data_IF_648408074143
#
_entry.id   IF_648408074143
#
_cell.length_a   1.000
_cell.length_b   1.000
_cell.length_c   1.000
_cell.angle_alpha   90.00
_cell.angle_beta   90.00
_cell.angle_gamma   90.00
#
_symmetry.space_group_name_H-M   'P 1'
#
loop_
_entity.id
_entity.type
_entity.pdbx_description
1 polymer ?
#
# COMPACT_ATOMS: atom_id res chain seq x y z
N UNK A 1 4.42 13.28 6.36
CA UNK A 1 5.43 13.13 6.37
C UNK A 1 6.16 14.60 5.95
N UNK A 2 5.82 15.35 4.34
CA UNK A 2 6.04 16.79 4.20
C UNK A 2 5.92 17.65 5.12
N UNK A 3 5.00 17.72 6.54
CA UNK A 3 4.58 18.43 7.10
C UNK A 3 4.57 17.88 8.53
N UNK A 4 5.17 16.85 8.59
CA UNK A 4 4.74 16.46 10.26
C UNK A 4 5.77 16.22 11.31
N UNK A 5 6.25 16.87 12.14
CA UNK A 5 7.14 16.85 13.25
C UNK A 5 7.80 15.53 13.68
N UNK A 6 7.93 14.16 12.64
CA UNK A 6 8.39 13.06 12.91
C UNK A 6 9.67 12.83 12.71
N UNK A 7 10.42 12.89 14.13
CA UNK A 7 12.22 12.99 14.19
C UNK A 7 12.91 11.72 13.71
N UNK A 8 11.91 10.54 13.71
CA UNK A 8 12.72 9.10 13.10
C UNK A 8 11.22 8.43 12.52
N UNK A 9 11.58 8.16 11.48
CA UNK A 9 10.49 7.04 10.42
C UNK A 9 11.13 5.49 10.70
N UNK A 10 10.28 4.82 11.26
CA UNK A 10 10.47 3.61 11.75
C UNK A 10 9.53 2.66 11.14
N UNK A 11 8.65 2.96 10.14
CA UNK A 11 7.82 2.01 9.82
C UNK A 11 7.75 1.69 8.14
N UNK A 12 8.15 -0.09 8.40
CA UNK A 12 8.25 -0.73 6.76
C UNK A 12 6.75 -1.26 6.68
N UNK A 13 6.10 -0.75 7.13
CA UNK A 13 4.32 -0.76 6.92
C UNK A 13 4.08 0.06 5.41
N UNK A 14 4.66 1.14 5.34
CA UNK A 14 4.77 1.77 3.83
C UNK A 14 4.88 0.86 2.79
N UNK A 15 6.18 -0.10 2.93
CA UNK A 15 6.95 -0.84 2.36
C UNK A 15 6.10 -2.35 1.69
N UNK A 16 5.11 -2.90 2.85
CA UNK A 16 4.76 -3.53 2.83
C UNK A 16 3.32 -3.44 1.76
N UNK A 17 2.67 -2.03 2.24
CA UNK A 17 1.48 -1.65 1.49
C UNK A 17 1.56 -1.79 -0.42
N UNK A 18 3.10 -0.98 -0.23
CA UNK A 18 3.48 -1.48 -1.74
C UNK A 18 3.51 -2.56 -2.36
N UNK A 19 4.28 -3.52 -1.67
CA UNK A 19 4.38 -4.89 -2.25
C UNK A 19 3.05 -5.83 -2.20
N UNK A 20 2.32 -5.55 -1.37
CA UNK A 20 1.09 -6.06 -1.14
C UNK A 20 0.13 -5.23 -2.77
N UNK A 21 -0.16 -4.24 -2.85
CA UNK A 21 -0.74 -3.57 -3.68
C UNK A 21 0.00 -4.29 -5.17
N UNK A 22 1.36 -3.81 -5.21
CA UNK A 22 2.00 -4.49 -6.64
C UNK A 22 1.57 -5.80 -7.05
N UNK A 23 1.84 -6.98 -6.07
CA UNK A 23 1.89 -8.24 -6.71
C UNK A 23 -0.01 -8.34 -6.58
N UNK A 24 -1.14 -7.68 -5.77
CA UNK A 24 -2.18 -8.03 -6.39
C UNK A 24 -2.55 -7.29 -7.31
N UNK A 25 -2.02 -5.94 -8.06
CA UNK A 25 -2.45 -5.51 -9.40
C UNK A 25 -2.15 -6.35 -10.01
N UNK A 26 -1.06 -7.12 -10.02
CA UNK A 26 -0.06 -7.44 -11.04
C UNK A 26 -0.90 -9.29 -11.14
N UNK A 27 -1.55 -9.99 -10.42
CA UNK A 27 -2.47 -11.32 -10.43
C UNK A 27 -3.40 -10.52 -11.08
N UNK A 28 -4.05 -9.96 -10.43
CA UNK A 28 -5.39 -9.36 -11.38
C UNK A 28 -5.66 -8.68 -12.73
N UNK A 29 -4.37 -8.02 -13.06
CA UNK A 29 -4.37 -7.47 -14.36
C UNK A 29 -3.47 -8.74 -15.25
N UNK A 30 -3.21 -10.20 -14.50
CA UNK A 30 -2.82 -11.32 -15.33
C UNK A 30 -4.11 -12.43 -15.23
N UNK A 31 -5.08 -11.97 -14.94
CA UNK A 31 -6.61 -13.07 -15.21
C UNK A 31 -6.75 -13.13 -13.83
N UNK A 32 -6.48 -13.08 -12.98
CA UNK A 32 -6.72 -13.57 -11.29
C UNK A 32 -8.33 -12.39 -10.85
N UNK A 33 -9.35 -13.10 -11.43
CA UNK A 33 -10.09 -11.49 -11.09
C UNK A 33 -10.33 -12.03 -9.51
N UNK A 34 -10.42 -12.27 -8.68
CA UNK A 34 -10.36 -12.76 -7.16
C UNK A 34 -9.45 -11.61 -6.84
N UNK A 35 -8.15 -11.31 -6.96
CA UNK A 35 -7.52 -10.76 -6.61
C UNK A 35 -7.33 -8.71 -6.73
N UNK A 36 -8.52 -8.08 -7.69
CA UNK A 36 -9.42 -7.10 -7.29
C UNK A 36 -10.34 -6.89 -5.70
N UNK A 37 -10.45 -8.19 -5.72
CA UNK A 37 -11.12 -7.58 -4.42
C UNK A 37 -10.14 -6.90 -3.14
N UNK A 38 -8.46 -7.69 -3.37
CA UNK A 38 -7.88 -7.25 -2.70
C UNK A 38 -6.99 -5.83 -3.30
N UNK A 39 -6.79 -5.36 -4.23
CA UNK A 39 -7.18 -3.91 -4.33
C UNK A 39 -7.62 -2.92 -4.04
N UNK A 40 -9.21 -3.06 -4.11
CA UNK A 40 -10.12 -2.93 -3.68
C UNK A 40 -9.82 -2.36 -2.09
N UNK A 41 -9.92 -3.64 -1.86
CA UNK A 41 -9.60 -3.30 -0.34
C UNK A 41 -8.10 -2.61 0.52
N UNK A 42 -7.22 -2.64 -0.14
CA UNK A 42 -6.05 -1.87 0.15
C UNK A 42 -6.35 -0.34 -0.30
N UNK A 43 -6.65 0.28 -1.35
CA UNK A 43 -7.51 1.30 -1.80
C UNK A 43 -8.29 2.18 -0.68
N UNK A 44 -9.33 1.05 -0.78
CA UNK A 44 -10.19 1.30 0.84
C UNK A 44 -10.20 1.99 2.06
N UNK A 45 -9.17 0.97 2.54
CA UNK A 45 -8.85 0.93 3.54
C UNK A 45 -7.93 1.61 3.88
N UNK A 46 -6.84 2.55 2.99
CA UNK A 46 -5.99 3.55 2.86
C UNK A 46 -6.68 4.37 3.36
N UNK A 47 -7.61 4.82 1.89
CA UNK A 47 -8.47 6.06 2.15
C UNK A 47 -9.25 6.33 3.40
N UNK A 48 -9.47 5.36 3.85
CA UNK A 48 -10.07 5.05 5.68
C UNK A 48 -9.34 5.66 6.06
N UNK A 49 -8.20 5.41 6.06
CA UNK A 49 -6.92 5.30 7.94
C UNK A 49 -6.15 7.28 7.06
N UNK A 50 -6.59 7.84 6.15
CA UNK A 50 -6.22 9.34 5.76
C UNK A 50 -7.36 9.76 6.54
N UNK A 51 -8.84 9.53 6.62
CA UNK A 51 -9.65 10.45 7.50
C UNK A 51 -9.80 10.42 8.79
N UNK A 52 -9.80 8.61 8.84
CA UNK A 52 -10.06 7.97 10.32
C UNK A 52 -8.62 8.08 11.14
N UNK A 53 -7.65 8.54 10.81
CA UNK A 53 -6.36 7.65 11.17
C UNK A 53 -6.02 6.22 11.07
N UNK A 54 -4.68 6.31 11.67
CA UNK A 54 -4.25 4.58 11.82
C UNK A 54 -5.39 3.67 12.41
N UNK A 55 -5.03 2.15 12.97
CA UNK A 55 -6.33 1.83 14.22
C UNK A 55 -5.09 1.71 15.49
N UNK A 56 -5.77 2.17 16.49
CA UNK A 56 -5.01 1.98 18.18
C UNK A 56 -4.15 0.93 18.13
N UNK A 57 -4.74 -0.34 17.80
CA UNK A 57 -3.71 -1.38 17.97
C UNK A 57 -2.67 -1.36 17.17
N UNK A 58 -3.00 -1.01 16.22
CA UNK A 58 -1.02 -0.56 15.86
C UNK A 58 -0.44 0.28 16.50
N UNK A 59 -0.85 1.33 16.69
CA UNK A 59 -0.21 2.13 17.71
C UNK A 59 0.04 2.00 18.52
N UNK A 60 -0.73 0.83 19.81
CA UNK A 60 -0.31 0.40 21.04
C UNK A 60 1.24 -0.38 20.33
N UNK A 61 1.07 -1.22 19.15
CA UNK A 61 2.29 -2.68 18.69
C UNK A 61 3.50 -2.07 18.74
N UNK A 62 3.48 -0.59 17.92
CA UNK A 62 4.50 -0.44 17.72
C UNK A 62 4.88 1.35 18.68
N UNK A 63 4.30 1.90 19.67
CA UNK A 63 4.58 2.52 20.54
C UNK A 63 4.38 3.95 19.75
N UNK A 64 4.47 3.86 18.63
CA UNK A 64 3.99 5.48 18.36
C UNK A 64 3.09 5.53 17.21
N UNK A 65 2.48 7.05 16.94
CA UNK A 65 1.54 7.51 16.06
C UNK A 65 1.92 6.59 14.40
N UNK A 66 1.32 6.00 13.64
CA UNK A 66 1.85 5.75 12.01
C UNK A 66 1.50 6.69 11.13
N UNK A 67 2.53 7.07 10.61
CA UNK A 67 2.69 7.81 9.25
C UNK A 67 1.51 6.94 8.20
N UNK A 68 0.44 7.24 8.09
CA UNK A 68 -0.52 6.98 7.25
C UNK A 68 -0.30 7.14 5.81
N UNK A 69 0.24 8.43 5.09
CA UNK A 69 0.96 8.66 4.36
C UNK A 69 1.53 7.97 3.65
N UNK A 70 2.68 7.13 4.81
CA UNK A 70 3.22 6.54 4.09
C UNK A 70 2.57 5.04 3.87
N UNK A 71 1.92 4.74 3.57
CA UNK A 71 0.63 3.73 3.66
C UNK A 71 0.38 3.98 1.86
N UNK A 72 0.02 5.52 1.91
CA UNK A 72 -0.49 5.90 0.53
C UNK A 72 0.67 5.90 -0.43
N UNK A 73 1.56 6.70 -0.07
CA UNK A 73 3.28 6.33 -1.05
C UNK A 73 3.10 4.92 -1.20
N UNK A 74 3.51 4.05 -0.47
CA UNK A 74 3.13 2.38 -0.34
C UNK A 74 2.44 1.98 -2.05
N UNK A 75 1.39 2.29 -1.66
CA UNK A 75 0.01 1.57 -2.52
C UNK A 75 0.29 2.93 -4.05
N UNK A 76 0.16 3.74 -3.86
CA UNK A 76 0.87 4.28 -4.55
C UNK A 76 2.28 4.13 -5.76
N UNK A 77 3.08 3.57 -5.51
CA UNK A 77 4.40 3.15 -5.77
C UNK A 77 3.80 1.58 -6.28
N UNK A 78 3.22 0.91 -5.54
CA UNK A 78 2.60 -0.31 -5.96
C UNK A 78 2.06 0.09 -6.99
N UNK A 79 0.96 0.25 -7.42
CA UNK A 79 0.26 0.41 -8.35
C UNK A 79 1.22 1.04 -9.41
N UNK A 80 2.23 2.28 -9.55
CA UNK A 80 3.11 2.52 -10.60
C UNK A 80 3.62 1.07 -10.97
N UNK A 81 4.47 0.99 -10.09
CA UNK A 81 5.41 -0.69 -10.64
C UNK A 81 4.55 -1.37 -11.34
N UNK A 82 3.31 -1.77 -10.56
CA UNK A 82 2.81 -2.75 -11.41
C UNK A 82 2.26 -2.48 -12.71
N UNK A 83 1.80 -1.36 -13.24
CA UNK A 83 1.75 -0.61 -14.52
C UNK A 83 3.10 -1.40 -15.08
N UNK A 84 3.97 -0.74 -14.91
CA UNK A 84 5.30 -0.15 -15.83
C UNK A 84 6.12 -1.67 -15.83
N UNK A 85 5.98 -2.42 -15.06
CA UNK A 85 6.33 -4.13 -15.10
C UNK A 85 5.40 -4.59 -16.13
N UNK A 86 4.10 -4.20 -16.26
CA UNK A 86 2.86 -5.22 -17.01
C UNK A 86 3.34 -6.03 -18.15
N UNK A 87 3.84 -4.63 -19.18
CA UNK A 87 4.35 -5.67 -20.61
C UNK A 87 5.16 -6.09 -20.56
N UNK A 88 6.24 -6.05 -19.85
CA UNK A 88 7.57 -7.17 -19.23
C UNK A 88 7.24 -9.28 -18.89
N UNK A 89 5.85 -8.94 -18.22
CA UNK A 89 5.22 -9.69 -17.57
C UNK A 89 4.35 -10.77 -18.31
N UNK A 90 3.59 -9.60 -19.39
CA UNK A 90 2.69 -10.00 -20.38
C UNK A 90 3.44 -10.91 -21.33
N UNK A 91 4.52 -10.38 -21.86
CA UNK A 91 5.55 -11.31 -22.77
C UNK A 91 5.76 -12.40 -22.70
N UNK A 92 5.92 -12.50 -21.15
CA UNK A 92 6.65 -13.79 -20.95
C UNK A 92 5.34 -15.01 -20.52
N UNK A 93 4.16 -14.91 -21.39
CA UNK A 93 3.50 -15.97 -21.23
C UNK A 93 3.30 -15.84 -22.56
#
# INVERSE_FOLDING_TARGET
>A
MLFSDVQSYVGLSGTLHGLFTYYALREALQGRSSSWLLVVGVVAKVSWELTMGASQSSMELIGTRVAVEAHLFGVISGIVFALISYPLYKNAR
#
